data_IF_039621757356
#
_entry.id   IF_039621757356
#
_cell.length_a   1.000
_cell.length_b   1.000
_cell.length_c   1.000
_cell.angle_alpha   90.00
_cell.angle_beta   90.00
_cell.angle_gamma   90.00
#
_symmetry.space_group_name_H-M   'P 1'
#
loop_
_entity.id
_entity.type
_entity.pdbx_description
1 polymer ?
#
# COMPACT_ATOMS: atom_id res chain seq x y z
N UNK A 1 -8.56 4.69 3.11
CA UNK A 1 -10.05 4.58 2.50
C UNK A 1 -10.29 3.39 2.21
N UNK A 2 -11.74 3.33 2.40
CA UNK A 2 -12.12 1.26 2.27
C UNK A 2 -13.47 1.79 1.06
N UNK A 3 -13.44 0.93 0.48
CA UNK A 3 -14.39 0.50 -0.34
C UNK A 3 -15.55 1.26 0.17
N UNK A 4 -15.86 2.31 -1.09
CA UNK A 4 -17.20 2.95 -0.20
C UNK A 4 -16.80 3.98 0.12
N UNK A 5 -16.13 4.72 0.60
CA UNK A 5 -15.67 5.90 1.35
C UNK A 5 -15.02 6.89 0.31
N UNK A 6 -15.03 7.96 0.56
CA UNK A 6 -14.48 9.37 -0.17
C UNK A 6 -13.08 9.40 -0.22
N UNK A 7 -12.75 9.47 -1.59
CA UNK A 7 -11.51 9.44 -2.24
C UNK A 7 -10.51 7.86 -2.40
N UNK A 8 -11.70 6.71 -2.09
CA UNK A 8 -11.42 5.20 -2.35
C UNK A 8 -10.69 5.14 -3.95
N UNK A 9 -11.57 5.47 -4.68
CA UNK A 9 -11.59 5.58 -6.19
C UNK A 9 -10.01 6.45 -6.80
N UNK A 10 -10.06 7.63 -5.92
CA UNK A 10 -8.64 8.28 -6.21
C UNK A 10 -7.25 7.16 -5.69
N UNK A 11 -7.21 6.98 -4.11
CA UNK A 11 -6.37 5.85 -3.66
C UNK A 11 -5.88 4.93 -5.29
N UNK A 12 -6.90 4.32 -4.77
CA UNK A 12 -6.70 3.27 -6.06
C UNK A 12 -6.34 3.33 -7.23
N UNK A 13 -6.68 4.24 -8.06
CA UNK A 13 -5.88 4.39 -9.17
C UNK A 13 -4.44 5.21 -8.94
N UNK A 14 -4.57 5.64 -7.71
CA UNK A 14 -2.96 6.40 -7.36
C UNK A 14 -2.03 4.92 -7.51
N UNK A 15 -2.54 3.99 -6.38
CA UNK A 15 -1.96 2.85 -6.56
C UNK A 15 -1.38 2.35 -7.42
N UNK A 16 -2.42 1.89 -8.39
CA UNK A 16 -2.34 1.11 -9.78
C UNK A 16 -1.40 1.92 -10.51
N UNK A 17 -1.37 3.27 -10.26
CA UNK A 17 -0.31 3.82 -11.33
C UNK A 17 1.15 3.48 -11.14
N UNK A 18 1.10 3.01 -9.62
CA UNK A 18 2.53 2.78 -9.20
C UNK A 18 3.27 1.39 -8.96
N UNK A 19 2.35 0.24 -9.29
CA UNK A 19 2.51 -1.37 -9.46
C UNK A 19 2.06 -1.76 -10.62
N UNK A 20 1.35 -1.36 -11.22
CA UNK A 20 0.45 -2.02 -12.43
C UNK A 20 1.42 -2.41 -13.67
N UNK A 21 1.52 -3.62 -13.99
CA UNK A 21 2.60 -4.43 -14.71
C UNK A 21 3.87 -3.72 -14.59
N UNK A 22 4.33 -3.75 -13.31
CA UNK A 22 5.37 -3.31 -12.84
C UNK A 22 6.13 -4.78 -12.00
N UNK A 23 7.70 -4.95 -11.80
CA UNK A 23 8.07 -5.98 -10.58
C UNK A 23 8.11 -4.90 -9.44
N UNK A 24 7.41 -5.71 -8.61
CA UNK A 24 7.31 -5.17 -7.09
C UNK A 24 8.57 -5.90 -6.16
N UNK A 25 9.79 -5.63 -5.20
CA UNK A 25 9.88 -6.47 -3.84
C UNK A 25 8.76 -6.27 -3.24
N UNK A 26 8.64 -7.66 -2.42
CA UNK A 26 7.89 -7.43 -1.02
C UNK A 26 8.76 -7.92 -0.02
N UNK A 27 8.58 -7.06 1.45
CA UNK A 27 8.91 -7.51 2.98
C UNK A 27 8.01 -8.08 3.70
N UNK A 28 7.82 -9.03 3.84
CA UNK A 28 6.98 -10.25 4.08
C UNK A 28 6.89 -9.71 5.98
N UNK A 29 5.82 -8.98 6.40
CA UNK A 29 5.70 -8.73 8.09
C UNK A 29 5.35 -10.00 8.81
N UNK A 30 4.04 -10.38 8.08
CA UNK A 30 3.11 -11.46 9.02
C UNK A 30 2.05 -12.28 8.19
N UNK A 31 0.80 -12.91 8.85
CA UNK A 31 0.24 -13.31 7.69
C UNK A 31 -1.18 -12.88 9.17
N UNK A 32 -2.05 -12.58 8.66
CA UNK A 32 -3.08 -11.90 8.73
C UNK A 32 -3.85 -13.83 9.60
N UNK A 33 -5.32 -13.26 10.47
CA UNK A 33 -5.84 -14.30 10.71
C UNK A 33 -6.84 -14.88 9.58
N UNK A 34 -6.71 -14.46 8.78
CA UNK A 34 -7.91 -14.89 7.81
C UNK A 34 -6.21 -15.63 6.17
N UNK A 35 -5.43 -15.53 7.02
CA UNK A 35 -3.93 -16.26 5.80
C UNK A 35 -4.13 -15.14 4.93
N UNK A 36 -3.74 -14.05 5.10
CA UNK A 36 -3.93 -12.84 4.03
C UNK A 36 -1.93 -12.60 4.38
N UNK A 37 -1.15 -12.29 3.68
CA UNK A 37 0.13 -12.00 3.80
C UNK A 37 -0.04 -10.21 4.12
N UNK A 38 0.42 -9.67 4.75
CA UNK A 38 0.85 -8.26 5.06
C UNK A 38 2.34 -8.46 4.81
N UNK A 39 2.40 -6.78 3.63
CA UNK A 39 3.69 -6.96 3.65
C UNK A 39 4.46 -5.64 3.02
N UNK A 40 5.12 -4.73 3.62
CA UNK A 40 5.45 -3.71 2.94
C UNK A 40 5.92 -4.01 1.26
N UNK A 41 5.80 -2.98 0.16
CA UNK A 41 5.24 -3.05 -0.93
C UNK A 41 6.75 -2.10 -1.71
N UNK A 42 7.70 -2.37 -2.08
CA UNK A 42 8.70 -1.48 -2.96
C UNK A 42 8.80 -1.74 -4.35
N UNK A 43 9.02 -0.28 -4.97
CA UNK A 43 9.42 -0.20 -6.40
C UNK A 43 10.48 -0.01 -7.07
N UNK A 44 11.50 -0.51 -7.05
CA UNK A 44 12.90 0.21 -7.86
C UNK A 44 13.12 0.83 -6.14
N UNK A 45 13.07 0.42 -5.03
CA UNK A 45 13.76 0.98 -3.85
C UNK A 45 12.77 1.77 -3.06
N UNK A 46 11.97 2.14 -3.67
CA UNK A 46 10.90 2.96 -3.77
C UNK A 46 10.00 2.47 -2.13
N UNK A 47 9.52 2.68 -1.02
CA UNK A 47 8.21 1.94 -0.71
C UNK A 47 7.10 3.11 -0.92
N UNK A 48 6.26 1.99 -1.51
CA UNK A 48 4.48 2.62 -1.99
C UNK A 48 3.74 2.51 -0.89
N UNK A 49 3.99 2.48 0.83
CA UNK A 49 3.01 2.69 1.80
C UNK A 49 3.39 4.47 1.88
N UNK A 50 4.90 4.74 1.72
CA UNK A 50 5.37 6.09 1.71
C UNK A 50 4.76 7.00 0.82
N UNK A 51 4.58 6.57 -0.59
CA UNK A 51 3.78 7.33 -1.45
C UNK A 51 2.68 7.49 -1.61
N UNK A 52 2.10 6.92 -0.71
CA UNK A 52 0.16 6.62 -0.55
C UNK A 52 0.33 7.46 0.76
N UNK A 53 0.92 7.39 1.80
CA UNK A 53 0.62 8.73 2.63
C UNK A 53 0.97 9.94 2.24
N UNK A 54 2.31 10.45 1.94
CA UNK A 54 2.67 11.38 1.57
C UNK A 54 1.80 12.47 0.71
N UNK A 55 1.03 11.27 -0.43
CA UNK A 55 -0.06 11.95 -1.31
C UNK A 55 -1.36 12.16 -0.35
N UNK A 56 -1.72 11.83 0.43
CA UNK A 56 -3.08 12.04 1.06
C UNK A 56 -3.75 10.83 0.77
N UNK A 57 -3.38 9.64 0.14
CA UNK A 57 -4.23 8.49 -0.27
C UNK A 57 -4.29 7.54 0.85
N UNK A 58 -3.77 7.59 1.86
CA UNK A 58 -3.40 6.70 2.94
C UNK A 58 -3.23 7.36 4.18
N UNK A 59 -3.36 6.89 5.56
CA UNK A 59 -2.86 7.39 6.62
C UNK A 59 -2.62 6.25 7.35
N UNK A 60 -1.31 6.74 7.75
CA UNK A 60 -0.14 5.96 8.77
C UNK A 60 -1.23 4.76 9.92
N UNK A 61 -0.92 3.93 9.97
CA UNK A 61 -1.11 2.55 11.08
C UNK A 61 -0.32 2.53 11.64
N UNK A 62 -0.46 2.71 13.01
CA UNK A 62 0.23 2.92 14.26
C UNK A 62 0.68 1.11 14.74
N UNK A 63 1.81 1.22 14.35
CA UNK A 63 2.74 -0.54 14.45
C UNK A 63 3.45 -0.78 13.56
N UNK A 64 3.00 -0.25 12.27
CA UNK A 64 3.48 -0.61 11.00
C UNK A 64 4.66 -0.11 10.21
N UNK A 65 5.57 -0.02 10.03
CA UNK A 65 6.92 0.91 9.49
C UNK A 65 7.01 0.36 8.19
N UNK A 66 6.61 0.75 7.83
CA UNK A 66 6.69 0.82 5.86
C UNK A 66 7.38 2.54 5.49
#
# INVERSE_FOLDING_TARGET
PERGEHGYLAATIALQSQVRSRVVDLDILYRDKYDRVVACVYVNGRSIDQFMIDNEYARAWRGVQC
#
